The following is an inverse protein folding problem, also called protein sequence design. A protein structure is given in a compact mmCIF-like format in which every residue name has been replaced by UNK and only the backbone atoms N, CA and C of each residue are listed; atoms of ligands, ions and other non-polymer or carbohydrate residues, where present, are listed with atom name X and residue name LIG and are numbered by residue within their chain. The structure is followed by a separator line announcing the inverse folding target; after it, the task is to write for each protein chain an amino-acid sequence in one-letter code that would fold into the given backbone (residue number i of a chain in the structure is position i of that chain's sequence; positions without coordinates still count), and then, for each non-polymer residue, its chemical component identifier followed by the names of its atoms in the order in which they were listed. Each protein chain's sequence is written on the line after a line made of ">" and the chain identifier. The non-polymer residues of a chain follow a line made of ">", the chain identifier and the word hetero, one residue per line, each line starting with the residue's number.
data_IF_524417593368
#
_entry.id   IF_524417593368
#
_cell.length_a   1.000
_cell.length_b   1.000
_cell.length_c   1.000
_cell.angle_alpha   90.00
_cell.angle_beta   90.00
_cell.angle_gamma   90.00
#
_symmetry.space_group_name_H-M   'P 1'
#
loop_
_entity.id
_entity.type
_entity.pdbx_description
1 polymer ?
#
# COMPACT_ATOMS: atom_id res chain seq x y z
N UNK A 1 -10.42 11.71 3.46
CA UNK A 1 -10.26 11.13 2.44
C UNK A 1 -11.96 11.34 1.81
N UNK A 2 -11.81 11.95 0.60
CA UNK A 2 -12.57 12.49 -0.54
C UNK A 2 -13.77 11.07 -0.64
N UNK A 3 -14.79 11.71 -0.50
CA UNK A 3 -15.95 10.97 -0.92
C UNK A 3 -16.10 10.56 -2.03
N UNK A 4 -15.65 9.66 -2.18
CA UNK A 4 -15.91 8.79 -3.76
C UNK A 4 -17.27 9.21 -4.51
N UNK A 5 -17.40 9.67 -5.49
CA UNK A 5 -18.95 9.71 -6.26
C UNK A 5 -18.54 8.11 -6.73
N UNK A 6 -20.28 7.37 -6.05
CA UNK A 6 -20.42 6.35 -7.07
C UNK A 6 -20.64 6.33 -8.31
N UNK A 7 -19.69 5.69 -8.87
CA UNK A 7 -19.99 5.68 -10.81
C UNK A 7 -20.98 4.55 -11.15
N UNK A 8 -22.03 5.30 -11.60
CA UNK A 8 -23.50 3.93 -11.56
C UNK A 8 -23.22 4.03 -12.76
N UNK A 9 -22.71 2.62 -13.14
CA UNK A 9 -22.84 2.17 -14.65
C UNK A 9 -24.22 1.84 -15.05
N UNK A 10 -25.11 2.59 -15.48
CA UNK A 10 -26.53 1.78 -15.81
C UNK A 10 -26.27 1.02 -17.24
N UNK A 11 -25.81 -0.14 -17.42
CA UNK A 11 -26.31 -0.94 -18.48
C UNK A 11 -27.40 -0.50 -19.47
N UNK A 12 -27.09 -0.09 -20.49
CA UNK A 12 -28.82 -0.20 -20.96
C UNK A 12 -28.89 -2.03 -21.17
N UNK A 13 -30.17 -2.29 -20.94
CA UNK A 13 -30.72 -3.91 -20.79
C UNK A 13 -30.98 -4.05 -23.00
N UNK A 14 -29.81 -5.39 -23.15
CA UNK A 14 -30.30 -5.75 -24.31
C UNK A 14 -28.41 -5.57 -25.24
N UNK A 15 -27.09 -5.57 -23.99
CA UNK A 15 -25.79 -5.86 -24.78
C UNK A 15 -25.17 -6.84 -25.15
N UNK A 16 -24.84 -6.80 -26.40
CA UNK A 16 -24.60 -7.88 -27.01
C UNK A 16 -24.26 -9.20 -26.20
N UNK A 17 -24.49 -10.46 -26.39
CA UNK A 17 -23.94 -11.42 -25.55
C UNK A 17 -22.74 -11.71 -26.46
N UNK A 18 -21.30 -12.61 -25.76
CA UNK A 18 -20.25 -12.36 -26.36
C UNK A 18 -18.66 -12.55 -25.44
N UNK A 19 -17.75 -13.20 -25.80
CA UNK A 19 -16.76 -12.77 -24.83
C UNK A 19 -15.30 -12.44 -26.08
N UNK A 20 -14.63 -11.98 -25.57
CA UNK A 20 -13.34 -11.47 -25.53
C UNK A 20 -12.46 -11.89 -24.85
N UNK A 21 -10.88 -12.31 -25.57
CA UNK A 21 -10.14 -12.38 -24.64
C UNK A 21 -8.66 -12.22 -25.39
N UNK A 22 -7.73 -11.47 -24.62
CA UNK A 22 -6.57 -10.83 -25.24
C UNK A 22 -5.32 -11.43 -24.54
N UNK A 23 -4.39 -12.18 -25.30
CA UNK A 23 -2.78 -12.39 -24.56
C UNK A 23 -1.82 -11.38 -25.27
N UNK A 24 -0.92 -11.31 -23.81
CA UNK A 24 0.39 -10.26 -24.26
C UNK A 24 1.18 -10.49 -24.08
N UNK A 25 2.33 -10.82 -24.73
CA UNK A 25 3.77 -11.02 -24.04
C UNK A 25 5.03 -10.16 -24.08
N UNK A 26 6.00 -9.99 -23.47
CA UNK A 26 7.61 -9.38 -23.72
C UNK A 26 8.13 -10.02 -23.39
N UNK A 27 9.62 -9.80 -24.43
CA UNK A 27 10.81 -10.50 -23.59
C UNK A 27 11.71 -9.17 -23.25
N UNK A 28 12.91 -9.10 -22.99
CA UNK A 28 13.99 -8.27 -23.25
C UNK A 28 15.08 -9.06 -22.55
N UNK A 29 16.31 -8.92 -22.39
CA UNK A 29 17.68 -8.95 -21.46
C UNK A 29 17.39 -8.79 -20.59
N UNK A 30 16.23 -8.07 -19.87
CA UNK A 30 16.15 -7.52 -18.70
C UNK A 30 15.25 -8.68 -17.95
N UNK A 31 14.17 -8.87 -18.95
CA UNK A 31 13.12 -10.29 -18.26
C UNK A 31 12.29 -10.10 -19.12
N UNK A 32 11.37 -10.82 -18.89
CA UNK A 32 9.89 -11.10 -19.02
C UNK A 32 8.75 -10.99 -18.92
N UNK A 33 7.66 -10.45 -19.23
CA UNK A 33 6.57 -10.84 -18.73
C UNK A 33 5.14 -11.39 -19.82
N UNK A 34 4.15 -11.05 -19.20
CA UNK A 34 2.88 -11.61 -19.91
C UNK A 34 1.74 -11.54 -19.11
N UNK A 35 0.95 -10.91 -19.87
CA UNK A 35 -0.66 -10.69 -19.40
C UNK A 35 -2.23 -11.52 -20.29
N UNK A 36 -2.60 -11.99 -19.63
CA UNK A 36 -4.06 -12.12 -20.17
C UNK A 36 -5.13 -11.38 -19.60
N UNK A 37 -5.97 -10.81 -20.58
CA UNK A 37 -7.43 -10.60 -20.04
C UNK A 37 -8.75 -10.84 -20.85
N UNK A 38 -9.59 -11.56 -19.91
CA UNK A 38 -11.08 -12.04 -20.78
C UNK A 38 -12.24 -11.12 -20.24
N UNK A 39 -13.35 -10.90 -21.12
CA UNK A 39 -14.54 -11.09 -20.87
C UNK A 39 -15.40 -11.89 -21.08
N UNK A 40 -16.16 -12.06 -20.70
CA UNK A 40 -17.63 -13.02 -21.24
C UNK A 40 -18.94 -12.22 -20.32
N UNK A 41 -19.98 -11.61 -21.67
CA UNK A 41 -21.35 -11.82 -21.30
C UNK A 41 -22.42 -12.90 -21.87
N UNK A 42 -22.97 -13.11 -20.58
CA UNK A 42 -24.07 -14.30 -21.35
C UNK A 42 -24.73 -13.92 -20.56
N UNK A 43 -26.15 -13.47 -21.19
CA UNK A 43 -27.52 -13.64 -20.31
C UNK A 43 -27.41 -12.32 -18.90
N UNK A 44 -27.62 -12.31 -18.00
CA UNK A 44 -28.25 -11.78 -17.01
C UNK A 44 -26.24 -11.72 -16.04
N UNK A 45 -25.32 -12.59 -16.90
CA UNK A 45 -23.99 -12.32 -16.11
C UNK A 45 -22.97 -11.86 -16.31
N UNK A 46 -22.06 -10.80 -16.34
CA UNK A 46 -21.05 -10.49 -16.94
C UNK A 46 -20.09 -10.81 -15.77
N UNK A 47 -18.58 -11.24 -16.49
CA UNK A 47 -17.57 -11.83 -15.87
C UNK A 47 -16.50 -11.30 -16.60
N UNK A 48 -15.36 -10.41 -16.23
CA UNK A 48 -14.28 -10.32 -16.53
C UNK A 48 -12.51 -10.38 -15.52
N UNK A 49 -11.87 -10.96 -16.12
CA UNK A 49 -11.19 -10.89 -15.27
C UNK A 49 -9.30 -10.84 -16.69
N UNK A 50 -8.55 -9.94 -15.36
CA UNK A 50 -7.18 -9.71 -15.96
C UNK A 50 -6.06 -10.52 -15.33
N UNK A 51 -5.18 -10.77 -15.80
CA UNK A 51 -3.43 -11.49 -14.94
C UNK A 51 -2.87 -10.71 -15.70
N UNK A 52 -1.23 -10.07 -15.40
CA UNK A 52 -0.29 -9.90 -16.09
C UNK A 52 0.91 -10.30 -14.59
N UNK A 53 1.81 -10.76 -15.77
CA UNK A 53 3.08 -11.27 -14.58
C UNK A 53 4.76 -10.59 -15.33
N UNK A 54 5.22 -10.28 -14.62
CA UNK A 54 6.29 -9.54 -15.09
C UNK A 54 7.30 -9.84 -14.43
N UNK A 55 8.53 -10.54 -14.81
CA UNK A 55 9.93 -10.57 -13.93
C UNK A 55 11.09 -9.97 -14.17
N UNK A 56 11.81 -9.49 -13.76
CA UNK A 56 12.43 -8.22 -14.07
C UNK A 56 13.54 -8.66 -13.31
N UNK A 57 15.10 -8.84 -14.31
CA UNK A 57 16.53 -8.92 -13.76
C UNK A 57 17.18 -7.40 -14.15
N UNK A 58 17.79 -7.59 -13.38
CA UNK A 58 18.91 -6.32 -12.52
C UNK A 58 20.34 -6.64 -12.81
N UNK A 59 20.94 -6.41 -13.97
CA UNK A 59 22.18 -7.31 -14.15
C UNK A 59 23.08 -6.36 -12.94
N UNK A 60 24.47 -6.57 -12.69
CA UNK A 60 25.52 -6.15 -12.49
C UNK A 60 25.45 -4.67 -12.89
N UNK A 61 24.92 -3.88 -11.71
CA UNK A 61 25.64 -2.56 -11.83
C UNK A 61 26.71 -1.88 -10.70
N UNK A 62 27.43 -0.58 -11.37
CA UNK A 62 28.80 -0.68 -10.30
C UNK A 62 28.26 0.87 -10.21
N UNK A 63 29.01 1.01 -9.02
CA UNK A 63 28.63 2.47 -8.07
C UNK A 63 30.04 2.97 -7.69
N UNK A 64 30.23 3.90 -7.57
CA UNK A 64 31.51 4.35 -6.45
C UNK A 64 31.35 5.86 -6.85
N UNK A 65 32.55 6.29 -5.98
CA UNK A 65 32.56 7.92 -5.43
C UNK A 65 33.60 8.32 -4.38
N UNK A 66 34.18 9.32 -3.94
CA UNK A 66 34.32 10.07 -2.68
C UNK A 66 33.44 11.00 -2.43
N UNK A 67 33.73 10.71 -0.75
CA UNK A 67 33.41 11.63 -0.12
C UNK A 67 34.41 12.04 0.82
N UNK A 68 34.29 13.47 0.80
CA UNK A 68 35.49 14.80 1.65
C UNK A 68 34.42 14.95 2.47
N UNK A 69 34.91 14.84 3.77
CA UNK A 69 34.37 15.80 4.88
C UNK A 69 35.96 16.82 5.29
N UNK A 70 35.43 18.21 5.54
CA UNK A 70 36.08 19.22 5.35
C UNK A 70 36.02 19.50 7.16
N UNK A 71 36.99 19.23 7.88
CA UNK A 71 37.14 19.50 8.81
C UNK A 71 37.87 21.36 8.95
N UNK A 72 37.84 21.56 11.07
CA UNK A 72 38.80 23.48 10.76
C UNK A 72 39.90 23.35 10.23
N UNK A 73 40.31 22.08 10.19
CA UNK A 73 41.81 22.09 9.69
C UNK A 73 42.22 20.64 8.69
N UNK A 74 43.10 20.31 8.15
CA UNK A 74 43.47 19.77 6.88
C UNK A 74 43.34 18.31 7.76
N UNK A 75 44.18 18.52 9.20
CA UNK A 75 44.43 17.13 9.93
C UNK A 75 43.14 16.38 10.75
N UNK A 76 41.62 17.51 9.88
CA UNK A 76 40.24 17.00 10.56
C UNK A 76 39.54 16.29 9.64
N UNK A 77 40.07 17.19 8.42
CA UNK A 77 39.52 16.60 6.84
C UNK A 77 39.75 14.64 6.58
N UNK A 78 38.67 14.24 6.00
CA UNK A 78 38.56 13.05 6.24
C UNK A 78 38.04 13.17 4.16
N UNK A 79 38.24 12.22 3.78
CA UNK A 79 38.83 11.15 2.72
C UNK A 79 37.92 10.00 2.20
N UNK A 80 36.70 9.58 1.97
CA UNK A 80 36.24 8.92 2.08
C UNK A 80 35.89 8.02 0.37
N UNK A 81 36.61 6.93 -0.04
CA UNK A 81 36.73 6.31 -1.55
C UNK A 81 35.71 5.00 -1.08
N UNK A 82 34.93 4.67 -2.24
CA UNK A 82 34.08 3.60 -2.19
C UNK A 82 33.71 3.18 -3.55
N UNK A 83 33.85 1.75 -3.76
CA UNK A 83 33.10 1.00 -4.76
C UNK A 83 32.11 0.04 -4.39
N UNK A 84 31.21 0.06 -5.68
CA UNK A 84 30.54 -0.87 -5.05
C UNK A 84 29.55 -1.38 -6.29
N UNK A 85 28.97 -3.07 -6.18
CA UNK A 85 28.66 -3.67 -7.38
C UNK A 85 26.64 -4.15 -6.75
N UNK A 86 25.82 -3.92 -7.30
CA UNK A 86 24.73 -4.62 -6.84
C UNK A 86 23.66 -5.35 -7.93
N UNK A 87 22.93 -6.49 -7.85
CA UNK A 87 22.48 -7.13 -8.85
C UNK A 87 21.40 -7.59 -8.05
N UNK A 88 20.25 -8.28 -8.69
CA UNK A 88 19.00 -7.93 -8.41
C UNK A 88 17.65 -8.59 -9.25
N UNK A 89 16.99 -9.02 -8.34
CA UNK A 89 16.07 -9.94 -9.51
C UNK A 89 14.62 -9.42 -8.57
N UNK A 90 13.48 -9.64 -9.42
CA UNK A 90 12.36 -9.00 -8.86
C UNK A 90 11.06 -9.78 -9.69
N UNK A 91 10.01 -9.75 -9.26
CA UNK A 91 8.58 -10.50 -10.26
C UNK A 91 7.41 -9.16 -9.15
N UNK A 92 6.81 -8.78 -10.38
CA UNK A 92 5.97 -8.37 -9.95
C UNK A 92 4.56 -9.12 -10.83
N UNK A 93 3.49 -8.78 -9.87
CA UNK A 93 1.79 -9.61 -10.85
C UNK A 93 1.04 -8.02 -9.64
N UNK A 94 -0.22 -8.23 -11.28
CA UNK A 94 -1.47 -7.80 -10.65
C UNK A 94 -2.51 -8.71 -11.50
N UNK A 95 -3.91 -8.53 -10.97
CA UNK A 95 -4.85 -9.37 -11.32
C UNK A 95 -5.91 -8.73 -10.99
N UNK A 96 -7.16 -8.71 -11.43
CA UNK A 96 -8.83 -8.54 -10.91
C UNK A 96 -9.63 -9.14 -11.52
N UNK A 97 -10.68 -9.45 -10.98
CA UNK A 97 -11.62 -9.98 -11.77
C UNK A 97 -13.11 -9.48 -11.15
N UNK A 98 -13.86 -9.25 -11.82
CA UNK A 98 -15.13 -9.01 -11.80
C UNK A 98 -16.48 -9.79 -12.06
N UNK A 99 -17.19 -9.73 -11.27
CA UNK A 99 -18.76 -10.61 -11.87
C UNK A 99 -19.96 -10.07 -11.62
N UNK A 100 -20.06 -9.94 -12.30
CA UNK A 100 -22.11 -8.94 -12.17
C UNK A 100 -22.83 -9.70 -12.65
N UNK A 101 -24.14 -10.15 -11.85
CA UNK A 101 -25.01 -10.52 -11.91
C UNK A 101 -26.45 -10.01 -11.96
N UNK A 102 -27.13 -9.90 -12.91
CA UNK A 102 -28.81 -9.23 -12.99
C UNK A 102 -29.33 -9.88 -12.64
N UNK A 103 -29.99 -10.05 -11.04
CA UNK A 103 -31.22 -10.81 -10.84
C UNK A 103 -32.27 -10.40 -11.23
N UNK A 104 -32.74 -9.12 -11.70
CA UNK A 104 -33.67 -8.52 -12.36
C UNK A 104 -33.35 -7.08 -12.86
N UNK A 105 -34.07 -5.95 -13.71
CA UNK A 105 -33.89 -4.54 -14.21
C UNK A 105 -33.71 -3.57 -13.06
N UNK A 106 -33.92 -4.25 -11.45
CA UNK A 106 -33.74 -3.40 -10.86
C UNK A 106 -32.43 -3.84 -9.33
N UNK A 107 -32.28 -5.40 -9.69
CA UNK A 107 -31.68 -5.54 -8.76
C UNK A 107 -30.21 -6.17 -9.37
N UNK A 108 -28.67 -6.04 -8.94
CA UNK A 108 -27.55 -6.30 -9.24
C UNK A 108 -26.42 -6.50 -8.01
N UNK A 109 -25.84 -7.60 -8.04
CA UNK A 109 -25.26 -8.23 -7.18
C UNK A 109 -23.85 -8.22 -8.28
N UNK A 110 -22.37 -7.15 -7.54
CA UNK A 110 -20.99 -7.41 -8.08
C UNK A 110 -20.36 -8.21 -7.11
N UNK A 111 -19.55 -8.57 -7.50
CA UNK A 111 -18.30 -9.39 -6.98
C UNK A 111 -16.53 -9.15 -7.36
N UNK A 112 -15.93 -9.05 -6.60
CA UNK A 112 -14.37 -8.03 -7.54
C UNK A 112 -13.76 -8.94 -6.48
N UNK A 113 -12.63 -9.24 -7.13
CA UNK A 113 -11.57 -9.60 -6.84
C UNK A 113 -9.80 -9.04 -7.17
N UNK A 114 -9.04 -8.41 -6.10
CA UNK A 114 -7.54 -7.87 -6.77
C UNK A 114 -6.51 -8.60 -6.27
N UNK A 115 -5.90 -8.20 -7.02
CA UNK A 115 -4.78 -8.86 -6.65
C UNK A 115 -3.42 -8.17 -7.00
N UNK A 116 -2.68 -7.02 -6.16
CA UNK A 116 -1.38 -6.46 -6.76
C UNK A 116 0.18 -6.83 -6.00
N UNK A 117 0.77 -6.99 -6.15
CA UNK A 117 2.51 -6.82 -5.68
C UNK A 117 3.49 -7.44 -6.11
N UNK A 118 4.65 -7.89 -5.34
CA UNK A 118 5.53 -8.56 -6.62
C UNK A 118 6.70 -8.64 -5.20
N UNK A 119 7.91 -9.31 -5.35
CA UNK A 119 8.75 -9.72 -4.67
C UNK A 119 10.32 -9.37 -5.50
N UNK A 120 11.35 -8.94 -4.32
CA UNK A 120 12.12 -8.12 -4.90
C UNK A 120 13.40 -9.33 -4.29
N UNK A 121 14.91 -9.35 -4.77
CA UNK A 121 15.99 -9.86 -4.35
C UNK A 121 17.23 -8.85 -4.96
N UNK A 122 18.10 -8.44 -3.73
CA UNK A 122 19.51 -7.79 -3.98
C UNK A 122 20.44 -8.23 -3.33
N UNK A 123 21.44 -8.61 -4.11
CA UNK A 123 22.85 -8.87 -3.24
C UNK A 123 23.61 -7.45 -3.54
N UNK A 124 24.10 -6.95 -2.42
CA UNK A 124 24.86 -5.78 -3.07
C UNK A 124 26.36 -6.32 -2.41
N UNK A 125 27.58 -5.40 -2.94
CA UNK A 125 28.68 -5.63 -2.69
C UNK A 125 29.20 -4.06 -2.55
N UNK A 126 29.87 -4.05 -1.09
CA UNK A 126 30.49 -2.83 -1.24
C UNK A 126 31.97 -2.84 -0.57
N UNK A 127 32.74 -1.80 -0.89
CA UNK A 127 34.22 -1.89 -0.93
C UNK A 127 34.97 -0.82 -0.30
N UNK A 128 35.18 -0.44 0.56
CA UNK A 128 35.66 1.11 1.53
C UNK A 128 37.28 0.83 1.28
N UNK A 129 38.33 1.19 0.66
CA UNK A 129 39.63 1.46 0.64
C UNK A 129 39.64 2.08 1.76
N UNK A 130 40.96 1.92 2.70
CA UNK A 130 41.41 3.74 3.28
C UNK A 130 41.80 4.01 2.64
N UNK A 131 41.92 5.62 3.46
CA UNK A 131 43.11 6.37 2.17
C UNK A 131 44.37 5.93 2.94
N UNK A 132 45.36 6.76 2.69
CA UNK A 132 46.72 6.69 3.35
C UNK A 132 47.14 7.16 4.48
N UNK A 133 46.09 8.49 5.23
CA UNK A 133 46.25 8.25 6.29
C UNK A 133 45.27 8.32 7.55
N UNK A 134 44.06 7.04 6.81
CA UNK A 134 43.24 6.33 7.57
C UNK A 134 43.24 5.27 7.19
N UNK A 135 44.31 4.45 7.46
CA UNK A 135 44.25 3.06 7.84
C UNK A 135 43.15 1.92 8.11
N UNK A 136 42.32 1.79 7.46
CA UNK A 136 40.77 1.25 7.74
C UNK A 136 40.45 1.03 6.40
N UNK A 137 40.10 -0.73 6.33
CA UNK A 137 39.52 -1.14 4.92
C UNK A 137 38.35 -2.12 5.45
N UNK A 138 37.33 -2.19 4.34
CA UNK A 138 36.43 -3.11 5.05
C UNK A 138 35.71 -3.36 3.43
N UNK A 139 35.01 -4.53 3.14
CA UNK A 139 33.76 -4.82 2.40
C UNK A 139 32.31 -5.21 3.07
N UNK A 140 31.92 -4.55 2.85
CA UNK A 140 30.12 -4.12 2.95
C UNK A 140 29.70 -5.79 2.21
N UNK A 141 28.90 -6.94 2.66
CA UNK A 141 28.07 -7.94 1.81
C UNK A 141 26.57 -7.31 2.48
N UNK A 142 25.77 -7.18 1.66
CA UNK A 142 24.49 -7.10 1.74
C UNK A 142 23.66 -8.25 0.85
N UNK A 143 22.44 -9.07 1.29
CA UNK A 143 21.48 -9.69 0.98
C UNK A 143 19.82 -9.36 1.53
N UNK A 144 19.16 -9.03 0.43
CA UNK A 144 18.12 -8.77 0.71
C UNK A 144 17.00 -9.20 -0.14
N UNK A 145 16.06 -9.66 0.30
CA UNK A 145 14.59 -10.19 -0.20
C UNK A 145 13.47 -9.70 0.58
N UNK A 146 12.26 -9.17 -0.35
CA UNK A 146 11.25 -8.57 0.60
C UNK A 146 10.36 -8.93 -0.61
N UNK A 147 8.77 -9.23 -0.03
CA UNK A 147 7.50 -9.97 -0.75
C UNK A 147 6.67 -8.88 -0.22
N UNK A 148 5.49 -8.12 -1.08
CA UNK A 148 4.49 -6.86 -0.45
C UNK A 148 3.45 -7.77 -1.76
N UNK A 149 2.18 -7.35 -1.05
CA UNK A 149 0.84 -7.91 -1.74
C UNK A 149 0.31 -7.29 -1.06
N UNK A 150 -0.97 -6.82 -2.46
CA UNK A 150 -2.49 -6.25 -1.97
C UNK A 150 -3.65 -6.93 -2.26
N UNK A 151 -4.19 -7.72 -1.57
CA UNK A 151 -5.42 -8.39 -1.91
C UNK A 151 -6.93 -7.89 -1.61
N UNK A 152 -7.30 -7.77 -2.25
CA UNK A 152 -8.45 -7.10 -2.10
C UNK A 152 -9.95 -7.61 -2.74
N UNK A 153 -11.06 -7.61 -2.13
CA UNK A 153 -12.10 -8.17 -2.34
C UNK A 153 -13.65 -7.81 -2.12
N UNK A 154 -14.40 -7.63 -2.90
CA UNK A 154 -15.68 -6.95 -2.63
C UNK A 154 -16.82 -7.69 -2.89
N UNK A 155 -17.94 -7.58 -2.20
CA UNK A 155 -19.33 -8.02 -2.39
C UNK A 155 -20.55 -6.48 -2.40
N UNK A 156 -20.87 -6.12 -3.78
CA UNK A 156 -22.05 -4.70 -3.60
C UNK A 156 -23.28 -5.65 -4.07
N UNK A 157 -24.37 -5.49 -3.07
CA UNK A 157 -25.71 -5.33 -3.98
C UNK A 157 -26.37 -4.63 -3.39
N UNK A 158 -26.76 -3.96 -4.97
CA UNK A 158 -27.68 -2.78 -5.74
C UNK A 158 -28.89 -3.19 -6.12
N UNK A 159 -30.05 -2.30 -5.30
CA UNK A 159 -31.54 -2.12 -5.27
C UNK A 159 -31.86 -0.70 -5.87
N UNK A 160 -32.28 -0.98 -7.23
CA UNK A 160 -33.11 0.29 -7.52
C UNK A 160 -34.31 0.21 -7.02
N UNK A 161 -35.05 1.12 -7.32
CA UNK A 161 -36.51 1.48 -7.68
C UNK A 161 -37.21 2.24 -8.29
N UNK A 162 -38.51 1.96 -8.46
CA UNK A 162 -39.31 2.25 -9.20
C UNK A 162 -39.66 3.94 -9.52
N UNK A 163 -39.26 4.46 -8.19
CA UNK A 163 -38.70 5.97 -8.11
C UNK A 163 -37.60 5.93 -8.52
N UNK A 164 -37.03 6.94 -9.93
CA UNK A 164 -35.60 7.41 -10.24
C UNK A 164 -34.79 8.20 -9.57
N UNK A 165 -33.79 7.56 -9.49
CA UNK A 165 -32.29 7.98 -8.45
C UNK A 165 -32.71 7.33 -7.25
N UNK A 166 -33.53 6.57 -6.73
CA UNK A 166 -33.65 5.26 -5.40
C UNK A 166 -33.14 4.73 -5.22
N UNK A 167 -32.35 4.30 -4.62
CA UNK A 167 -31.23 3.35 -4.52
C UNK A 167 -30.87 2.88 -3.07
N UNK A 168 -30.78 1.46 -3.11
CA UNK A 168 -30.32 0.76 -1.70
C UNK A 168 -29.01 0.42 -1.94
N UNK A 169 -27.85 0.35 -1.21
CA UNK A 169 -26.50 0.14 -2.04
C UNK A 169 -26.03 -0.96 -0.52
N UNK A 170 -25.81 -2.39 -0.37
CA UNK A 170 -25.31 -3.00 0.55
C UNK A 170 -23.56 -3.31 0.23
N UNK A 171 -22.49 -3.07 0.85
CA UNK A 171 -21.54 -3.16 0.33
C UNK A 171 -20.15 -3.97 1.62
N UNK A 172 -19.77 -5.14 1.39
CA UNK A 172 -18.83 -5.69 2.18
C UNK A 172 -17.81 -5.85 1.26
N UNK A 173 -16.45 -5.24 1.56
CA UNK A 173 -15.06 -5.17 1.12
C UNK A 173 -14.09 -5.75 2.17
N UNK A 174 -13.27 -6.47 1.64
CA UNK A 174 -11.88 -7.30 2.71
C UNK A 174 -10.78 -6.15 1.41
N UNK A 175 -9.63 -5.67 2.37
CA UNK A 175 -8.35 -5.45 1.50
C UNK A 175 -7.23 -6.05 2.90
N UNK A 176 -5.99 -6.63 2.35
CA UNK A 176 -5.00 -7.23 2.92
C UNK A 176 -3.99 -7.10 2.57
N UNK A 177 -3.06 -6.90 3.33
CA UNK A 177 -1.68 -5.86 2.80
C UNK A 177 -0.26 -6.80 3.44
N UNK A 178 0.12 -7.53 3.61
CA UNK A 178 1.25 -8.72 3.78
C UNK A 178 1.91 -8.02 3.20
N UNK A 179 3.19 -7.91 3.84
CA UNK A 179 4.60 -7.70 3.48
C UNK A 179 5.67 -8.33 4.38
N UNK A 180 6.73 -8.75 3.87
CA UNK A 180 7.36 -9.37 4.26
C UNK A 180 9.18 -9.17 3.76
N UNK A 181 10.22 -9.01 4.51
CA UNK A 181 11.43 -8.31 4.27
C UNK A 181 12.67 -9.43 5.15
N UNK A 182 13.49 -9.84 4.36
CA UNK A 182 14.79 -10.55 5.29
C UNK A 182 15.82 -9.93 4.33
N UNK A 183 16.43 -9.66 5.47
CA UNK A 183 17.68 -8.78 5.13
C UNK A 183 18.63 -9.28 5.96
N UNK A 184 19.80 -9.18 5.16
CA UNK A 184 21.37 -9.81 5.83
C UNK A 184 22.16 -8.17 5.54
N UNK A 185 23.08 -7.86 6.60
CA UNK A 185 24.07 -7.05 6.03
C UNK A 185 25.57 -7.34 6.82
N UNK A 186 26.75 -7.45 6.21
CA UNK A 186 28.01 -8.25 6.93
C UNK A 186 29.63 -7.48 6.59
N UNK A 187 30.36 -7.45 7.42
CA UNK A 187 31.38 -6.66 7.18
C UNK A 187 32.60 -7.63 7.61
N UNK A 188 33.24 -7.29 6.07
CA UNK A 188 34.34 -8.35 6.27
C UNK A 188 36.14 -7.05 6.30
N UNK A 189 36.73 -7.60 7.21
CA UNK A 189 38.06 -6.59 7.65
C UNK A 189 39.00 -7.55 7.81
N UNK A 190 40.76 -6.44 7.60
CA UNK A 190 41.71 -7.55 8.11
C UNK A 190 42.33 -6.35 9.27
N UNK A 191 42.26 -6.72 10.41
CA UNK A 191 42.78 -6.00 11.77
C UNK A 191 44.19 -5.58 11.09
N UNK A 192 44.77 -6.61 10.85
CA UNK A 192 46.10 -5.98 10.73
C UNK A 192 46.85 -5.07 10.10
N UNK A 193 45.71 -4.65 9.00
CA UNK A 193 45.73 -3.49 7.90
C UNK A 193 45.02 -2.79 8.75
N UNK A 194 44.57 -2.79 10.01
CA UNK A 194 44.06 -1.88 10.51
C UNK A 194 44.56 -0.55 11.41
N UNK A 195 44.66 0.88 11.06
CA UNK A 195 45.34 1.64 12.29
C UNK A 195 45.22 1.51 13.86
N UNK A 196 46.05 1.78 14.69
CA UNK A 196 45.26 1.37 16.05
C UNK A 196 43.91 2.20 16.02
N UNK A 197 43.87 3.68 15.87
CA UNK A 197 42.68 4.22 16.32
C UNK A 197 41.60 4.37 15.66
N UNK A 198 41.69 3.32 14.90
CA UNK A 198 40.32 2.68 14.09
C UNK A 198 40.11 1.11 14.71
N UNK A 199 40.79 0.69 15.36
CA UNK A 199 40.45 -0.84 15.69
C UNK A 199 39.63 -0.84 16.73
N UNK A 200 39.06 -0.11 17.55
CA UNK A 200 38.22 0.25 18.33
C UNK A 200 36.85 -0.06 17.53
N UNK A 201 36.76 1.07 16.20
CA UNK A 201 35.81 1.03 15.50
C UNK A 201 35.35 -0.04 15.12
N UNK A 202 36.46 -0.92 14.28
CA UNK A 202 36.29 -2.00 13.54
C UNK A 202 35.89 -3.00 14.29
N UNK A 203 36.21 -3.29 15.61
CA UNK A 203 35.70 -4.16 16.83
C UNK A 203 34.36 -4.10 16.99
N UNK A 204 33.71 -2.87 16.89
CA UNK A 204 32.25 -2.46 17.47
C UNK A 204 31.33 -3.06 16.02
N UNK A 205 31.94 -2.72 14.77
CA UNK A 205 31.13 -3.14 13.35
C UNK A 205 30.32 -4.51 14.00
N UNK A 206 28.86 -4.86 13.68
CA UNK A 206 27.76 -5.84 13.75
C UNK A 206 27.31 -6.14 12.26
N UNK A 207 27.82 -7.41 12.15
CA UNK A 207 26.98 -8.32 11.22
C UNK A 207 25.15 -7.77 11.61
N UNK A 208 24.11 -7.70 10.73
CA UNK A 208 23.32 -7.87 11.07
C UNK A 208 22.12 -8.69 10.22
N UNK A 209 21.35 -9.44 10.93
CA UNK A 209 20.47 -10.05 9.93
C UNK A 209 18.74 -9.36 10.27
N UNK A 210 17.86 -8.70 9.76
CA UNK A 210 16.20 -8.26 10.22
C UNK A 210 15.68 -9.53 9.21
N UNK A 211 14.70 -9.79 10.08
CA UNK A 211 13.51 -10.63 9.53
C UNK A 211 11.88 -9.51 9.90
N UNK A 212 11.60 -9.01 9.11
CA UNK A 212 10.46 -8.08 9.29
C UNK A 212 9.26 -9.04 8.11
N UNK A 213 7.94 -9.01 9.51
CA UNK A 213 6.63 -9.13 8.47
C UNK A 213 5.62 -8.35 9.15
N UNK A 214 4.80 -7.86 8.30
CA UNK A 214 3.79 -6.57 8.61
C UNK A 214 2.49 -7.08 7.89
N UNK A 215 1.44 -6.61 8.19
CA UNK A 215 0.52 -6.98 7.58
C UNK A 215 -0.75 -6.04 8.13
N UNK A 216 -1.69 -5.51 7.14
CA UNK A 216 -2.69 -4.34 7.14
C UNK A 216 -3.59 -5.35 6.95
N UNK A 217 -4.93 -6.01 7.69
CA UNK A 217 -6.37 -6.66 6.97
C UNK A 217 -7.15 -5.32 7.31
N UNK A 218 -8.38 -4.84 6.91
CA UNK A 218 -9.13 -4.28 6.78
C UNK A 218 -10.47 -4.47 6.49
N UNK A 219 -11.81 -5.03 7.14
CA UNK A 219 -12.72 -5.04 6.51
C UNK A 219 -13.89 -3.73 6.87
N UNK A 220 -14.32 -3.69 5.67
CA UNK A 220 -15.58 -2.49 5.47
C UNK A 220 -17.33 -2.96 5.23
N UNK A 221 -18.08 -2.67 5.97
CA UNK A 221 -19.54 -2.95 5.93
C UNK A 221 -20.15 -1.71 5.78
N UNK A 222 -21.09 -1.25 4.62
CA UNK A 222 -21.45 -0.02 4.55
C UNK A 222 -23.09 -0.72 3.79
N UNK A 223 -23.61 0.22 4.26
CA UNK A 223 -24.98 0.21 3.74
C UNK A 223 -25.33 2.11 3.33
N UNK A 224 -26.33 2.06 2.16
CA UNK A 224 -26.55 3.24 1.65
C UNK A 224 -27.76 3.11 1.34
N UNK A 225 -28.59 4.34 1.53
CA UNK A 225 -30.02 4.89 0.82
C UNK A 225 -29.71 5.79 0.59
N UNK A 226 -30.17 6.17 -1.13
CA UNK A 226 -30.51 7.20 -1.70
C UNK A 226 -32.07 7.69 -2.07
N UNK A 227 -32.56 8.59 -2.32
CA UNK A 227 -34.13 8.79 -2.51
C UNK A 227 -34.34 10.67 -2.81
N UNK A 228 -34.91 10.40 -3.59
CA UNK A 228 -34.79 11.77 -4.50
C UNK A 228 -36.63 12.52 -3.76
N UNK A 229 -36.69 13.50 -3.40
CA UNK A 229 -37.74 14.15 -2.86
C UNK A 229 -38.15 14.97 -3.96
N UNK A 230 -39.14 14.81 -4.55
CA UNK A 230 -39.74 15.36 -5.77
C UNK A 230 -38.30 15.69 -7.22
N UNK A 231 -38.45 17.48 -8.04
CA UNK A 231 -37.18 17.09 -9.08
C UNK A 231 -36.44 17.67 -8.15
N UNK A 232 -35.90 18.72 -7.37
CA UNK A 232 -34.28 18.97 -7.17
C UNK A 232 -33.82 18.61 -6.33
N UNK A 233 -34.53 17.93 -5.08
CA UNK A 233 -34.07 17.31 -3.72
C UNK A 233 -33.68 15.82 -3.62
N UNK A 234 -32.17 15.46 -3.13
CA UNK A 234 -32.08 14.28 -2.83
C UNK A 234 -31.78 14.40 -1.39
N UNK A 235 -31.78 13.24 -0.92
CA UNK A 235 -31.30 12.65 0.97
C UNK A 235 -30.75 12.11 0.26
N UNK A 236 -29.40 11.81 1.25
CA UNK A 236 -28.46 10.57 1.55
C UNK A 236 -28.40 10.17 2.86
N UNK A 237 -28.11 8.83 2.67
CA UNK A 237 -28.40 8.69 4.27
C UNK A 237 -26.88 7.09 4.31
N UNK A 238 -26.31 7.02 5.46
CA UNK A 238 -25.63 5.53 5.35
C UNK A 238 -24.97 5.38 6.55
N UNK A 239 -24.84 4.25 6.25
CA UNK A 239 -24.03 3.44 7.82
C UNK A 239 -22.53 3.03 7.41
N UNK A 240 -21.85 2.46 8.22
CA UNK A 240 -20.11 2.33 7.80
C UNK A 240 -19.57 1.85 8.80
N UNK A 241 -19.15 -0.09 9.01
CA UNK A 241 -18.33 -0.28 9.72
C UNK A 241 -16.85 -0.30 9.13
N UNK A 242 -16.00 0.30 10.05
CA UNK A 242 -14.41 -0.52 9.66
C UNK A 242 -13.87 -1.21 10.46
N UNK A 243 -12.66 -2.48 10.25
CA UNK A 243 -12.36 -3.02 11.42
C UNK A 243 -11.26 -3.37 10.90
N UNK A 244 -10.10 -2.25 11.18
CA UNK A 244 -8.81 -2.38 10.93
C UNK A 244 -7.65 -3.27 11.92
N UNK A 245 -7.52 -3.60 11.62
CA UNK A 245 -6.08 -4.82 12.14
C UNK A 245 -4.63 -4.94 11.23
N UNK A 246 -3.99 -4.09 12.39
CA UNK A 246 -2.35 -3.89 11.77
C UNK A 246 -1.26 -4.65 12.55
N UNK A 247 -0.62 -5.16 11.86
CA UNK A 247 0.21 -6.05 12.64
C UNK A 247 2.00 -5.56 12.52
N UNK A 248 2.60 -5.74 12.77
CA UNK A 248 4.25 -5.94 12.79
C UNK A 248 5.08 -6.23 13.39
N UNK A 249 5.67 -7.38 12.91
CA UNK A 249 6.97 -8.18 13.71
C UNK A 249 8.27 -7.54 13.20
N UNK A 250 9.08 -7.12 13.62
CA UNK A 250 10.78 -6.93 13.38
C UNK A 250 11.63 -7.29 14.38
N UNK A 251 12.13 -8.76 13.57
CA UNK A 251 13.22 -9.03 14.34
C UNK A 251 14.36 -8.88 14.23
N UNK A 252 15.18 -8.34 14.99
CA UNK A 252 16.73 -7.87 14.72
C UNK A 252 17.88 -9.14 15.40
N UNK A 253 18.74 -9.68 14.59
CA UNK A 253 19.55 -10.20 15.49
C UNK A 253 20.85 -10.02 14.35
N UNK A 254 22.42 -9.99 15.48
CA UNK A 254 23.67 -9.20 15.69
C UNK A 254 24.62 -10.15 15.69
N UNK A 255 25.93 -10.43 15.18
CA UNK A 255 26.87 -11.12 15.65
C UNK A 255 28.29 -9.72 15.52
N UNK A 256 29.37 -9.86 16.42
CA UNK A 256 30.54 -9.20 15.85
C UNK A 256 30.75 -9.29 14.68
N UNK A 257 30.70 -8.57 13.68
CA UNK A 257 31.59 -8.85 12.49
C UNK A 257 32.82 -9.59 12.03
N UNK A 258 32.74 -10.80 11.54
CA UNK A 258 33.59 -11.32 10.77
C UNK A 258 34.04 -12.06 11.58
N UNK A 259 33.21 -12.56 12.14
CA UNK A 259 33.18 -13.52 13.37
C UNK A 259 32.24 -15.03 12.42
N UNK A 260 32.57 -16.01 13.00
CA UNK A 260 31.81 -17.11 12.59
C UNK A 260 31.00 -17.42 13.75
N UNK A 261 30.13 -16.81 14.85
CA UNK A 261 29.04 -16.97 15.63
C UNK A 261 27.88 -17.09 15.31
N UNK A 262 26.69 -17.58 15.62
CA UNK A 262 25.78 -17.90 15.18
C UNK A 262 25.04 -15.97 16.05
N UNK A 263 23.94 -15.68 15.17
CA UNK A 263 23.49 -14.24 15.68
C UNK A 263 22.97 -14.63 16.77
N UNK A 264 22.83 -13.25 17.43
CA UNK A 264 22.42 -13.46 18.86
C UNK A 264 20.82 -12.46 18.61
N UNK A 265 19.80 -12.75 19.08
CA UNK A 265 18.44 -11.91 19.02
C UNK A 265 19.13 -10.68 19.95
N UNK A 266 18.70 -9.72 19.05
CA UNK A 266 18.99 -8.01 20.03
C UNK A 266 17.09 -7.45 20.09
N UNK A 267 17.00 -7.69 21.47
CA UNK A 267 15.62 -7.73 21.95
C UNK A 267 15.59 -5.78 22.10
N UNK A 268 16.12 -5.41 22.38
CA UNK A 268 16.13 -3.60 22.15
C UNK A 268 16.10 -3.00 20.97
N UNK A 269 16.68 -3.64 20.10
CA UNK A 269 15.97 -2.96 18.79
C UNK A 269 14.92 -3.98 17.62
N UNK A 270 14.23 -4.71 18.48
CA UNK A 270 13.47 -6.12 18.00
C UNK A 270 11.92 -5.43 18.09
N UNK A 271 11.42 -5.40 17.66
CA UNK A 271 9.46 -4.96 18.11
C UNK A 271 8.23 -5.70 17.46
N UNK A 272 7.41 -5.97 18.16
CA UNK A 272 5.93 -6.66 17.70
C UNK A 272 5.14 -5.72 18.63
N UNK A 273 4.25 -4.99 17.37
CA UNK A 273 3.10 -5.07 18.05
C UNK A 273 1.79 -5.13 16.97
N UNK A 274 0.47 -5.02 17.75
CA UNK A 274 -1.16 -5.25 17.12
C UNK A 274 -1.68 -3.97 17.70
N UNK A 275 -1.92 -3.38 16.26
CA UNK A 275 -2.79 -2.22 16.01
C UNK A 275 -4.23 -2.64 15.84
N UNK A 276 -5.49 -2.36 16.26
CA UNK A 276 -6.58 -2.55 16.35
C UNK A 276 -7.74 -1.45 16.17
N UNK A 277 -7.88 -0.96 14.87
CA UNK A 277 -9.44 0.20 14.79
C UNK A 277 -10.29 -0.13 14.43
N UNK A 278 -11.38 0.06 15.20
CA UNK A 278 -12.73 -0.22 15.60
C UNK A 278 -13.44 1.07 14.86
N UNK A 279 -13.87 1.61 14.07
CA UNK A 279 -14.79 2.67 13.36
C UNK A 279 -16.12 2.44 12.38
N UNK A 280 -17.10 2.76 13.34
CA UNK A 280 -18.46 3.29 13.20
C UNK A 280 -18.58 3.85 12.59
N UNK A 281 -18.99 4.71 11.87
CA UNK A 281 -20.04 5.73 11.03
C UNK A 281 -21.43 5.77 10.18
N UNK A 282 -21.77 6.77 11.06
CA UNK A 282 -23.12 7.12 10.42
C UNK A 282 -23.11 8.73 10.07
N UNK A 283 -24.07 8.38 8.58
CA UNK A 283 -24.10 9.87 7.47
C UNK A 283 -25.18 10.09 7.33
N UNK A 284 -25.43 11.55 6.90
CA UNK A 284 -26.79 11.74 6.01
C UNK A 284 -25.96 13.38 5.23
N UNK A 285 -26.90 13.25 4.12
CA UNK A 285 -26.85 14.16 3.17
C UNK A 285 -27.68 14.73 2.36
N UNK A 286 -27.98 15.94 2.27
CA UNK A 286 -28.89 16.54 1.58
C UNK A 286 -28.51 17.36 -0.08
N UNK A 287 -28.57 17.25 -0.92
CA UNK A 287 -28.55 17.55 -2.19
C UNK A 287 -30.08 18.21 -2.93
N UNK A 288 -29.58 19.72 -3.56
CA UNK A 288 -30.51 20.69 -3.74
C UNK A 288 -29.74 20.52 -5.18
N UNK A 289 -30.81 20.58 -6.59
CA UNK A 289 -30.32 21.25 -7.65
C UNK A 289 -31.83 21.64 -8.38
N UNK A 290 -31.45 23.18 -8.38
CA UNK A 290 -32.24 24.53 -9.14
C UNK A 290 -31.54 25.11 -10.09
N UNK A 291 -31.86 24.83 -11.65
CA UNK A 291 -31.31 25.71 -12.57
C UNK A 291 -29.70 25.10 -12.53
N UNK A 292 -28.93 26.00 -12.79
CA UNK A 292 -27.90 26.03 -13.03
C UNK A 292 -27.21 26.39 -11.66
N UNK A 293 -27.71 26.34 -10.53
CA UNK A 293 -27.22 25.69 -9.00
C UNK A 293 -27.20 24.74 -8.41
N UNK A 294 -26.51 24.16 -7.73
CA UNK A 294 -26.22 22.58 -7.15
C UNK A 294 -25.59 23.43 -5.79
N UNK A 295 -26.24 22.33 -4.64
CA UNK A 295 -25.85 22.85 -3.07
C UNK A 295 -25.57 21.41 -2.81
N UNK A 296 -24.84 21.09 -1.59
CA UNK A 296 -24.30 19.92 -1.26
C UNK A 296 -24.17 20.32 0.22
N UNK A 297 -25.14 20.02 1.72
CA UNK A 297 -24.49 19.60 3.15
C UNK A 297 -24.32 18.26 3.39
N UNK A 298 -23.70 18.20 4.08
CA UNK A 298 -23.43 16.70 4.54
C UNK A 298 -22.78 16.78 6.21
N UNK A 299 -23.51 15.33 7.00
CA UNK A 299 -22.86 15.33 8.18
C UNK A 299 -22.77 14.01 8.32
N UNK A 300 -21.49 13.95 8.90
CA UNK A 300 -20.79 12.41 9.86
C UNK A 300 -20.29 12.47 10.95
N UNK A 301 -21.02 11.37 11.05
CA UNK A 301 -20.37 11.16 12.94
C UNK A 301 -19.70 9.94 12.73
N UNK A 302 -18.71 9.87 13.79
CA UNK A 302 -17.42 8.68 13.78
C UNK A 302 -17.48 8.31 14.99
N UNK A 303 -17.54 6.89 15.53
CA UNK A 303 -16.75 6.88 16.80
C UNK A 303 -15.67 5.55 16.67
N UNK A 304 -14.46 6.18 16.55
CA UNK A 304 -13.28 5.60 16.90
C UNK A 304 -12.74 4.72 17.71
N UNK A 305 -12.36 3.46 18.15
CA UNK A 305 -11.87 2.73 19.25
C UNK A 305 -10.76 2.25 18.73
N UNK A 306 -9.07 2.86 19.11
CA UNK A 306 -7.90 2.34 18.88
C UNK A 306 -7.85 1.42 20.07
N UNK A 307 -6.98 0.43 19.66
CA UNK A 307 -6.05 -0.69 20.87
C UNK A 307 -5.17 -0.94 20.00
N UNK A 308 -4.03 -0.38 20.75
CA UNK A 308 -2.57 -1.00 20.66
C UNK A 308 -1.86 -1.73 21.73
N UNK A 309 -1.03 -2.83 21.32
CA UNK A 309 -0.56 -3.67 21.83
C UNK A 309 0.72 -3.76 21.40
N UNK A 310 1.70 -3.45 22.76
CA UNK A 310 3.02 -4.07 22.24
C UNK A 310 3.48 -5.01 22.99
N UNK A 311 3.85 -6.48 22.04
CA UNK A 311 4.23 -7.78 22.55
C UNK A 311 5.90 -7.71 22.98
N UNK A 312 6.99 -6.73 21.89
CA UNK A 312 8.00 -7.14 22.41
C UNK A 312 8.36 -5.12 22.07
N UNK A 313 9.42 -4.97 22.39
CA UNK A 313 10.25 -3.50 21.95
C UNK A 313 9.50 -2.27 23.44
N UNK A 314 9.99 -1.40 22.94
CA UNK A 314 9.65 -0.38 23.94
C UNK A 314 8.67 0.36 23.55
N UNK A 315 7.13 0.13 23.82
CA UNK A 315 5.99 0.84 23.52
C UNK A 315 4.67 0.40 24.43
N UNK A 316 4.19 1.66 24.97
CA UNK A 316 3.03 1.48 25.93
C UNK A 316 1.80 1.13 25.19
N UNK A 317 1.06 -0.20 26.11
CA UNK A 317 -0.05 -0.49 25.41
C UNK A 317 -0.78 0.69 25.53
N UNK A 318 -1.93 0.41 24.62
CA UNK A 318 -3.20 1.87 25.09
C UNK A 318 -4.72 1.44 24.42
N UNK A 319 -5.83 1.84 25.16
CA UNK A 319 -6.93 1.63 24.53
C UNK A 319 -7.78 3.18 24.72
N UNK A 320 -7.95 3.99 23.41
CA UNK A 320 -8.80 5.22 24.02
C UNK A 320 -9.86 4.85 22.16
N UNK A 321 -10.80 5.63 22.83
CA UNK A 321 -12.37 5.74 21.77
C UNK A 321 -11.97 7.15 21.97
N UNK A 322 -12.96 8.13 20.95
CA UNK A 322 -12.72 9.45 20.67
C UNK A 322 -14.16 9.09 19.61
N UNK A 323 -14.73 10.38 19.81
CA UNK A 323 -16.01 10.80 18.54
C UNK A 323 -15.63 11.75 17.69
N UNK A 324 -15.71 11.78 16.49
CA UNK A 324 -15.99 12.97 15.40
C UNK A 324 -17.33 13.57 15.02
N UNK A 325 -17.42 14.49 14.95
CA UNK A 325 -18.74 15.06 14.05
C UNK A 325 -18.14 15.78 12.62
N UNK A 326 -17.80 15.64 11.45
CA UNK A 326 -17.59 16.38 10.58
C UNK A 326 -18.57 16.59 9.72
N UNK A 327 -19.09 18.36 9.45
CA UNK A 327 -19.73 18.67 8.38
C UNK A 327 -19.00 18.73 7.21
N UNK A 328 -20.09 18.91 6.44
CA UNK A 328 -18.99 19.25 4.71
C UNK A 328 -20.32 19.91 3.93
N UNK A 329 -19.69 20.85 3.17
CA UNK A 329 -20.79 21.72 2.75
C UNK A 329 -20.42 21.91 1.20
N UNK A 330 -21.04 21.98 0.14
CA UNK A 330 -20.77 22.33 -0.87
C UNK A 330 -21.66 23.09 -1.89
N UNK A 331 -21.27 24.14 -2.77
CA UNK A 331 -22.13 25.28 -3.71
C UNK A 331 -21.76 25.01 -5.23
N UNK A 332 -22.04 24.68 -5.88
CA UNK A 332 -22.07 24.90 -7.38
C UNK A 332 -22.92 25.50 -8.60
N UNK A 333 -22.24 26.65 -9.29
CA UNK A 333 -22.45 27.27 -10.08
C UNK A 333 -22.69 26.87 -11.57
N UNK A 334 -22.81 26.75 -12.51
CA UNK A 334 -23.01 26.37 -13.83
C UNK A 334 -23.10 27.95 -14.55
N UNK A 335 -21.77 28.59 -14.66
CA UNK A 335 -21.90 29.99 -15.57
C UNK A 335 -22.47 29.80 -17.19
N UNK A 336 -21.61 29.10 -17.79
CA UNK A 336 -21.55 28.83 -18.87
C UNK A 336 -21.78 26.87 -19.44
N UNK A 337 -22.17 26.69 -20.34
CA UNK A 337 -21.76 25.55 -21.06
C UNK A 337 -20.36 24.89 -20.49
N UNK A 338 -19.48 25.97 -20.62
CA UNK A 338 -18.20 25.08 -20.63
C UNK A 338 -17.62 25.85 -19.31
N UNK A 339 -18.40 26.66 -18.02
CA UNK A 339 -17.66 26.97 -16.90
C UNK A 339 -18.50 26.86 -15.91
N UNK A 340 -17.71 26.48 -14.75
CA UNK A 340 -18.09 25.65 -13.25
C UNK A 340 -17.82 26.29 -12.47
N UNK A 341 -18.51 27.18 -11.38
CA UNK A 341 -17.50 27.15 -10.16
C UNK A 341 -18.08 26.90 -9.19
N UNK A 342 -17.17 26.00 -8.43
CA UNK A 342 -17.58 25.44 -7.31
C UNK A 342 -16.56 25.75 -5.73
N UNK A 343 -17.48 25.68 -4.69
CA UNK A 343 -16.53 26.18 -3.21
C UNK A 343 -17.25 24.90 -2.16
N UNK A 344 -16.38 24.35 -1.61
CA UNK A 344 -16.91 23.48 -0.93
C UNK A 344 -15.82 23.70 0.62
N UNK A 345 -16.16 22.68 1.72
CA UNK A 345 -16.05 23.28 3.08
C UNK A 345 -16.00 21.88 3.27
N UNK A 346 -14.79 21.09 3.89
CA UNK A 346 -14.95 19.67 4.45
C UNK A 346 -14.48 19.81 6.23
#
# INVERSE_FOLDING_TARGET
>A
EGVGGILNIVTVGGGLEGYTATFSGNVSNRGAGGGVFGTIKSGKLTFSARYNYNYNNQPRSYSGGNRRTVGETDSSSSDLDYSGTSKGDGSFQSGSMEASYEIDTLRLVTMSFGLWGGKNKSDGLATFPGTANELYSYVSNSHSKSSWYSIDGGIDYQRLFPVKERMLTFSYKINTRPQTSDSYSGYEYDMDNVAPDWQDFMKRMLDQHNDGSQSTTEHTLQADYTTPIGKMHTVETGVKYILRNNTAEDDRFQRAAGQQTDYEFDEDHSSHYKHLNDILAAYAGYSLKVKKLSGRLGVRYEHTIQNVKYLLGKGDNFKKDFDDVVPSASIGWKLTDMSNLRLGYN
#
